data_IF_244646002747
#
_entry.id   IF_244646002747
#
_cell.length_a   1.000
_cell.length_b   1.000
_cell.length_c   1.000
_cell.angle_alpha   90.00
_cell.angle_beta   90.00
_cell.angle_gamma   90.00
#
_symmetry.space_group_name_H-M   'P 1'
#
loop_
_entity.id
_entity.type
_entity.pdbx_description
1 polymer ?
#
# COMPACT_ATOMS: atom_id res chain seq x y z
N UNK A 1 51.04 31.63 41.77
CA UNK A 1 50.75 32.63 43.11
C UNK A 1 50.37 31.62 44.03
N UNK A 2 51.16 31.53 44.97
CA UNK A 2 52.02 32.06 45.60
C UNK A 2 52.92 31.12 46.84
N UNK A 3 53.77 31.07 46.42
CA UNK A 3 55.03 30.99 47.03
C UNK A 3 55.28 30.20 48.35
N UNK A 4 56.11 29.15 48.06
CA UNK A 4 56.80 28.73 49.54
C UNK A 4 58.34 29.43 49.57
N UNK A 5 58.97 30.35 50.14
CA UNK A 5 60.03 30.46 50.89
C UNK A 5 60.66 29.77 52.05
N UNK A 6 61.39 29.50 52.06
CA UNK A 6 62.80 29.35 51.43
C UNK A 6 63.77 29.34 52.95
N UNK A 7 64.46 28.48 53.21
CA UNK A 7 65.91 28.67 53.52
C UNK A 7 66.45 27.20 54.12
N UNK A 8 67.54 26.89 53.19
CA UNK A 8 68.61 26.26 53.32
C UNK A 8 69.79 26.80 54.64
N UNK A 9 70.14 25.39 55.94
CA UNK A 9 71.45 25.68 55.33
C UNK A 9 71.74 24.86 57.11
N UNK A 10 73.11 24.02 56.79
CA UNK A 10 74.07 23.98 57.31
C UNK A 10 73.75 22.25 58.53
N UNK A 11 74.13 21.39 58.68
CA UNK A 11 75.18 20.66 59.38
C UNK A 11 76.14 20.68 59.24
N UNK A 12 77.43 19.86 60.10
CA UNK A 12 77.78 19.32 61.50
C UNK A 12 78.77 20.04 61.86
N UNK A 13 79.68 18.97 63.01
CA UNK A 13 79.61 17.81 63.72
C UNK A 13 80.02 18.50 65.12
N UNK A 14 79.84 17.34 66.26
CA UNK A 14 80.94 17.30 67.30
C UNK A 14 79.86 16.24 68.41
N UNK A 15 80.47 15.13 68.81
CA UNK A 15 81.37 14.14 68.88
C UNK A 15 81.21 13.62 70.28
N UNK A 16 80.96 12.70 70.60
CA UNK A 16 80.96 11.97 72.47
C UNK A 16 81.96 12.08 72.96
N UNK A 17 81.89 12.01 74.33
CA UNK A 17 82.55 11.37 74.83
C UNK A 17 81.67 10.99 76.11
N UNK A 18 81.37 9.57 76.45
CA UNK A 18 81.80 9.06 77.75
C UNK A 18 81.66 9.84 78.62
N UNK A 19 80.52 8.93 79.69
CA UNK A 19 81.24 8.49 81.22
C UNK A 19 80.80 8.91 82.53
N UNK A 20 79.68 9.19 83.40
CA UNK A 20 79.71 8.22 84.59
C UNK A 20 78.66 8.79 85.47
N UNK A 21 77.87 7.39 86.04
CA UNK A 21 76.58 7.37 87.29
C UNK A 21 75.69 8.34 87.32
N UNK A 22 74.85 7.81 88.52
CA UNK A 22 73.31 8.43 88.45
C UNK A 22 72.88 9.11 89.65
N UNK A 23 71.59 9.85 89.68
CA UNK A 23 71.31 9.81 91.18
C UNK A 23 69.95 8.71 90.97
N UNK A 24 68.74 8.93 91.76
CA UNK A 24 68.17 7.55 92.13
C UNK A 24 66.49 7.31 91.44
N UNK A 25 66.18 6.28 91.91
CA UNK A 25 65.09 5.87 91.15
C UNK A 25 63.80 5.92 92.12
N UNK A 26 62.91 6.33 91.53
CA UNK A 26 61.05 6.34 91.25
C UNK A 26 60.69 6.89 92.81
N UNK A 27 59.63 7.94 92.52
CA UNK A 27 58.24 7.90 93.14
C UNK A 27 57.30 8.20 91.79
N UNK A 28 56.98 7.15 91.62
CA UNK A 28 56.18 7.19 90.65
C UNK A 28 54.46 7.89 91.54
N UNK A 29 53.95 8.95 91.01
CA UNK A 29 52.45 9.46 91.62
C UNK A 29 51.53 8.96 89.97
N UNK A 30 50.82 7.99 90.74
CA UNK A 30 49.28 6.72 89.17
C UNK A 30 48.27 8.04 88.53
N UNK A 31 49.23 8.36 87.41
CA UNK A 31 48.32 7.95 86.25
C UNK A 31 47.11 7.48 86.26
N UNK A 32 46.20 7.29 85.36
CA UNK A 32 44.92 6.51 85.11
C UNK A 32 45.71 5.38 85.19
N UNK A 33 44.88 4.12 85.25
CA UNK A 33 45.27 2.62 84.51
C UNK A 33 45.64 2.45 83.14
N UNK A 34 46.38 1.46 82.92
CA UNK A 34 46.58 1.95 81.52
C UNK A 34 45.10 0.87 80.83
N UNK A 35 44.49 0.47 81.31
CA UNK A 35 43.02 -0.59 80.81
C UNK A 35 41.73 1.25 80.99
N UNK A 36 41.82 1.88 81.43
CA UNK A 36 41.15 2.80 81.53
C UNK A 36 41.85 3.47 79.91
N UNK A 37 42.45 3.56 79.71
CA UNK A 37 43.32 4.70 78.25
C UNK A 37 42.80 3.73 77.91
N UNK A 38 42.98 2.26 77.81
CA UNK A 38 42.44 1.60 76.42
C UNK A 38 41.12 1.62 75.89
N UNK A 39 40.06 1.65 76.97
CA UNK A 39 38.61 1.55 77.05
C UNK A 39 38.14 2.53 76.33
N UNK A 40 38.62 4.16 76.78
CA UNK A 40 38.99 5.54 76.46
C UNK A 40 38.93 5.40 75.23
N UNK A 41 40.17 5.03 74.32
CA UNK A 41 40.43 4.65 73.07
C UNK A 41 39.52 4.18 72.17
N UNK A 42 39.03 2.88 72.71
CA UNK A 42 38.04 2.21 72.16
C UNK A 42 36.75 2.96 71.99
N UNK A 43 36.33 3.64 73.14
CA UNK A 43 34.79 4.45 72.88
C UNK A 43 35.03 6.12 71.80
N UNK A 44 36.46 6.00 71.76
CA UNK A 44 36.79 7.56 71.52
C UNK A 44 36.66 6.37 69.73
N UNK A 45 37.01 5.59 68.97
CA UNK A 45 37.12 5.25 68.02
C UNK A 45 35.72 4.54 67.25
N UNK A 46 34.84 4.23 68.21
CA UNK A 46 33.45 3.67 67.77
C UNK A 46 32.50 5.04 67.86
N UNK A 47 33.18 5.77 68.48
CA UNK A 47 32.18 6.68 68.24
C UNK A 47 32.85 7.94 67.36
N UNK A 48 33.73 7.84 66.63
CA UNK A 48 34.45 8.54 65.29
C UNK A 48 33.58 7.14 64.45
N UNK A 49 33.69 6.15 64.68
CA UNK A 49 32.89 5.49 63.47
C UNK A 49 31.63 6.10 63.12
N UNK A 50 30.65 5.87 63.99
CA UNK A 50 29.64 6.40 64.69
C UNK A 50 29.14 7.65 63.42
N UNK A 51 30.19 8.67 63.59
CA UNK A 51 30.31 10.08 62.80
C UNK A 51 30.68 9.86 61.90
N UNK A 52 31.29 8.92 61.24
CA UNK A 52 31.51 8.58 60.00
C UNK A 52 30.34 7.58 59.09
N UNK A 53 30.14 6.65 59.83
CA UNK A 53 28.74 6.26 59.36
C UNK A 53 27.54 7.12 59.02
N UNK A 54 27.16 7.98 60.12
CA UNK A 54 26.57 8.92 59.88
C UNK A 54 26.52 10.29 58.75
N UNK A 55 27.69 10.65 58.80
CA UNK A 55 27.76 11.54 57.53
C UNK A 55 27.70 10.91 56.30
N UNK A 56 28.47 9.36 56.30
CA UNK A 56 27.83 8.78 54.86
C UNK A 56 26.74 8.63 54.74
N UNK A 57 25.53 8.62 55.51
CA UNK A 57 24.09 7.97 55.27
C UNK A 57 23.39 9.34 54.93
N UNK A 58 24.08 10.71 55.43
CA UNK A 58 23.31 12.10 55.04
C UNK A 58 24.32 12.23 53.68
N UNK A 59 25.19 12.18 53.14
CA UNK A 59 25.76 12.09 52.05
C UNK A 59 24.79 10.80 50.86
N UNK A 60 24.62 10.10 51.40
CA UNK A 60 23.77 9.05 50.19
C UNK A 60 22.42 9.52 50.22
N UNK A 61 21.83 9.92 51.39
CA UNK A 61 20.41 10.60 51.43
C UNK A 61 20.72 11.80 50.54
N UNK A 62 21.33 12.95 50.34
CA UNK A 62 21.21 14.17 49.62
C UNK A 62 21.83 13.47 48.21
N UNK A 63 22.22 12.62 47.93
CA UNK A 63 22.36 12.05 46.82
C UNK A 63 21.09 11.39 46.47
N UNK A 64 20.88 10.74 46.62
CA UNK A 64 19.36 10.28 45.99
C UNK A 64 18.37 11.10 46.15
N UNK A 65 18.52 12.18 46.95
CA UNK A 65 17.27 13.61 46.70
C UNK A 65 17.70 13.80 45.34
N UNK A 66 18.72 14.27 44.91
CA UNK A 66 19.00 15.26 43.87
C UNK A 66 19.43 14.45 43.23
N UNK A 67 19.69 12.89 42.32
CA UNK A 67 19.10 12.32 41.78
C UNK A 67 17.62 12.01 41.49
N UNK A 68 17.11 12.26 42.40
CA UNK A 68 15.11 12.21 42.08
C UNK A 68 14.96 13.25 41.80
N UNK A 69 15.12 14.19 42.27
CA UNK A 69 15.11 15.97 41.55
C UNK A 69 16.24 15.77 39.90
N UNK A 70 16.94 15.73 39.37
CA UNK A 70 17.42 15.51 38.32
C UNK A 70 16.59 14.33 37.52
N UNK A 71 16.39 13.53 37.82
CA UNK A 71 15.14 12.53 37.26
C UNK A 71 13.95 13.29 36.73
N UNK A 72 13.48 13.79 37.51
CA UNK A 72 11.97 14.53 37.62
C UNK A 72 12.26 15.58 36.90
N UNK A 73 13.28 16.53 36.52
CA UNK A 73 13.43 17.50 35.76
C UNK A 73 13.50 17.18 34.10
N UNK A 74 14.47 15.61 34.13
CA UNK A 74 14.66 15.01 32.49
C UNK A 74 14.14 14.75 31.92
N UNK A 75 12.51 14.24 33.07
CA UNK A 75 11.37 13.16 32.38
C UNK A 75 10.49 14.25 31.96
N UNK A 76 9.95 15.53 33.22
CA UNK A 76 9.64 16.63 32.68
C UNK A 76 10.14 17.16 31.00
N UNK A 77 11.00 17.68 31.28
CA UNK A 77 12.04 17.83 29.50
C UNK A 77 11.55 16.96 28.19
N UNK A 78 11.59 15.69 28.92
CA UNK A 78 11.45 14.82 27.71
C UNK A 78 10.17 14.72 27.41
N UNK A 79 9.08 14.47 28.29
CA UNK A 79 7.77 14.48 28.01
C UNK A 79 7.35 16.06 27.25
N UNK A 80 7.89 17.32 27.63
CA UNK A 80 7.61 18.58 26.83
C UNK A 80 7.56 18.48 25.50
N UNK A 81 9.24 17.84 25.86
CA UNK A 81 9.61 17.61 23.54
C UNK A 81 8.36 16.64 23.01
N UNK A 82 8.81 14.93 23.61
CA UNK A 82 7.03 14.32 22.91
C UNK A 82 6.38 15.49 22.51
N UNK A 83 5.27 15.93 23.98
CA UNK A 83 4.68 17.08 23.55
C UNK A 83 4.72 17.54 22.13
N UNK A 84 5.54 18.15 22.05
CA UNK A 84 5.74 18.70 21.34
C UNK A 84 5.50 18.59 19.73
N UNK A 85 6.59 17.25 19.66
CA UNK A 85 6.49 16.40 18.22
C UNK A 85 5.17 15.79 18.34
N UNK A 86 4.67 15.09 19.00
CA UNK A 86 3.25 14.97 18.83
C UNK A 86 2.08 15.51 18.23
N UNK A 87 1.85 17.08 18.44
CA UNK A 87 1.28 18.04 18.09
C UNK A 87 1.61 18.48 16.80
N UNK A 88 2.95 18.73 16.12
CA UNK A 88 3.71 19.00 14.93
C UNK A 88 2.94 17.41 14.20
N UNK A 89 3.02 16.70 14.18
CA UNK A 89 2.69 15.12 13.98
C UNK A 89 1.50 15.59 13.28
N UNK A 90 1.13 15.90 14.90
CA UNK A 90 -0.74 15.67 14.48
C UNK A 90 -1.28 16.90 13.62
N UNK A 91 -0.77 18.11 13.39
CA UNK A 91 -0.57 19.06 12.42
C UNK A 91 -0.76 19.03 10.72
N UNK A 92 0.73 18.33 10.63
CA UNK A 92 1.13 17.58 10.00
C UNK A 92 -0.10 16.82 9.15
N UNK A 93 -0.61 15.97 9.60
CA UNK A 93 -1.11 14.87 9.78
C UNK A 93 -2.64 15.64 9.14
N UNK A 94 -3.32 16.26 9.54
CA UNK A 94 -4.22 17.21 9.43
C UNK A 94 -4.34 17.74 8.26
N UNK A 95 -3.67 18.47 8.31
CA UNK A 95 -2.70 19.10 6.61
C UNK A 95 -2.63 18.07 5.42
N UNK A 96 -2.02 17.41 5.57
CA UNK A 96 -2.42 15.85 4.51
C UNK A 96 -3.91 15.52 4.48
N UNK A 97 -4.64 15.17 5.59
CA UNK A 97 -5.81 14.59 5.26
C UNK A 97 -6.61 15.53 4.23
N UNK A 98 -6.46 17.01 4.69
CA UNK A 98 -7.33 17.63 3.77
C UNK A 98 -6.86 18.13 2.07
N UNK A 99 -5.49 18.02 2.26
CA UNK A 99 -5.06 17.68 0.69
C UNK A 99 -5.63 16.36 0.14
N UNK A 100 -5.58 15.49 0.89
CA UNK A 100 -6.07 14.63 0.25
C UNK A 100 -7.91 14.52 -0.36
N UNK A 101 -8.19 15.30 1.01
CA UNK A 101 -10.10 15.16 0.46
C UNK A 101 -9.92 15.79 -0.55
N UNK A 102 -9.14 17.06 -0.96
CA UNK A 102 -9.10 18.21 -1.93
C UNK A 102 -9.43 16.59 -3.59
N UNK A 103 -8.16 15.63 -3.14
CA UNK A 103 -7.77 15.11 -4.44
C UNK A 103 -9.15 14.25 -4.83
N UNK A 104 -8.96 13.73 -3.79
CA UNK A 104 -10.07 12.72 -3.59
C UNK A 104 -11.58 12.98 -4.46
N UNK A 105 -12.02 14.36 -3.76
CA UNK A 105 -13.09 15.95 -4.15
C UNK A 105 -12.78 15.35 -6.01
N UNK A 106 -11.47 16.42 -6.36
CA UNK A 106 -11.13 16.29 -7.77
C UNK A 106 -11.28 15.18 -8.38
N UNK A 107 -10.88 14.21 -8.21
CA UNK A 107 -11.16 12.60 -8.61
C UNK A 107 -12.23 12.44 -8.47
N UNK A 108 -13.07 12.28 -7.77
CA UNK A 108 -14.11 11.47 -7.89
C UNK A 108 -15.36 12.74 -9.38
N UNK A 109 -15.21 13.64 -9.21
CA UNK A 109 -15.68 15.03 -10.71
C UNK A 109 -15.20 14.58 -11.86
N UNK A 110 -13.83 13.88 -11.85
CA UNK A 110 -12.98 13.54 -13.45
C UNK A 110 -13.94 12.34 -13.16
N UNK A 111 -13.83 10.85 -12.56
CA UNK A 111 -14.38 10.13 -12.23
C UNK A 111 -16.24 9.96 -12.99
N UNK A 112 -17.22 10.81 -12.08
CA UNK A 112 -18.35 10.63 -12.83
C UNK A 112 -18.31 11.44 -13.84
N UNK A 113 -17.73 12.13 -14.81
CA UNK A 113 -17.91 13.02 -15.49
C UNK A 113 -17.36 11.88 -16.93
N UNK A 114 -16.33 11.48 -16.78
CA UNK A 114 -15.92 10.39 -17.63
C UNK A 114 -16.92 8.90 -17.55
N UNK A 115 -17.43 8.65 -16.84
CA UNK A 115 -18.87 7.61 -16.59
C UNK A 115 -19.75 8.25 -17.41
N UNK A 116 -20.14 8.91 -17.18
CA UNK A 116 -22.02 10.01 -18.04
C UNK A 116 -21.47 9.45 -19.30
N UNK A 117 -20.18 10.06 -19.90
CA UNK A 117 -20.01 10.04 -21.04
C UNK A 117 -19.34 8.70 -21.60
N UNK A 118 -19.44 7.82 -21.19
CA UNK A 118 -19.04 6.46 -20.98
C UNK A 118 -20.55 5.88 -21.59
N UNK A 119 -21.59 6.06 -20.69
CA UNK A 119 -22.77 5.80 -20.63
C UNK A 119 -23.43 6.24 -21.84
N UNK A 120 -23.38 7.80 -22.22
CA UNK A 120 -23.60 7.74 -23.43
C UNK A 120 -23.48 7.67 -24.71
N UNK A 121 -21.95 7.22 -24.95
CA UNK A 121 -21.50 6.69 -25.96
C UNK A 121 -21.79 5.05 -25.61
N UNK A 122 -22.23 4.18 -24.85
CA UNK A 122 -22.46 2.93 -24.80
C UNK A 122 -23.94 2.94 -25.31
N UNK A 123 -24.88 3.98 -25.11
CA UNK A 123 -26.26 3.91 -25.54
C UNK A 123 -26.45 4.73 -26.81
N UNK A 124 -25.99 5.40 -26.94
CA UNK A 124 -25.27 5.65 -28.76
C UNK A 124 -25.11 4.64 -29.45
N UNK A 125 -24.36 4.01 -29.28
CA UNK A 125 -23.77 2.53 -29.99
C UNK A 125 -24.96 1.37 -30.05
N UNK A 126 -25.27 0.96 -28.76
CA UNK A 126 -26.68 0.91 -28.98
C UNK A 126 -27.63 0.72 -29.56
N UNK A 127 -28.14 1.80 -29.71
CA UNK A 127 -29.36 2.59 -30.82
C UNK A 127 -28.90 2.81 -31.88
N UNK A 128 -27.50 2.82 -32.46
CA UNK A 128 -27.20 2.72 -33.53
C UNK A 128 -27.14 1.45 -34.32
N UNK A 129 -26.77 0.42 -33.66
CA UNK A 129 -26.76 -0.74 -33.91
C UNK A 129 -28.17 -1.61 -33.79
N UNK A 130 -28.97 -1.16 -33.21
CA UNK A 130 -30.31 -1.40 -32.96
C UNK A 130 -30.98 -1.31 -34.44
N UNK A 131 -30.85 0.10 -34.67
CA UNK A 131 -31.14 0.53 -35.71
C UNK A 131 -31.08 0.13 -37.42
N UNK A 132 -29.66 -0.23 -37.32
CA UNK A 132 -28.82 -0.22 -38.32
C UNK A 132 -29.30 -2.05 -38.55
N UNK A 133 -29.79 -2.68 -37.03
CA UNK A 133 -29.81 -4.41 -37.24
C UNK A 133 -31.63 -4.41 -38.22
N UNK A 134 -32.61 -3.18 -37.54
CA UNK A 134 -33.21 -3.18 -38.43
C UNK A 134 -34.03 -2.89 -39.50
N UNK A 135 -33.00 -1.69 -40.10
CA UNK A 135 -32.71 -1.68 -41.59
C UNK A 135 -31.74 -2.36 -42.35
N UNK A 136 -31.27 -3.20 -41.90
CA UNK A 136 -30.78 -4.33 -42.86
C UNK A 136 -31.72 -5.41 -42.66
N UNK A 137 -32.75 -5.78 -42.04
CA UNK A 137 -33.80 -7.24 -42.04
C UNK A 137 -34.78 -6.41 -42.87
N UNK A 138 -34.93 -5.69 -42.84
CA UNK A 138 -36.07 -4.52 -44.07
C UNK A 138 -35.59 -4.41 -44.93
N UNK A 139 -34.28 -4.19 -45.11
CA UNK A 139 -33.84 -4.41 -46.35
C UNK A 139 -33.78 -5.73 -46.87
N UNK A 140 -33.51 -6.84 -46.64
CA UNK A 140 -33.03 -8.14 -46.31
C UNK A 140 -34.69 -8.60 -46.84
N UNK A 141 -35.61 -8.46 -46.78
CA UNK A 141 -37.45 -8.58 -46.32
C UNK A 141 -37.37 -7.80 -47.65
N UNK A 142 -37.19 -6.80 -47.60
CA UNK A 142 -37.76 -5.82 -49.17
C UNK A 142 -37.51 -6.70 -50.33
N UNK A 143 -35.67 -7.38 -50.29
CA UNK A 143 -34.96 -7.81 -51.33
C UNK A 143 -35.74 -9.44 -51.53
N UNK A 144 -36.00 -10.37 -50.59
CA UNK A 144 -36.51 -11.19 -50.25
C UNK A 144 -37.88 -11.30 -51.23
N UNK A 145 -38.58 -10.04 -50.92
CA UNK A 145 -40.29 -10.24 -51.70
C UNK A 145 -39.76 -10.06 -53.00
N UNK A 146 -38.65 -9.29 -53.23
CA UNK A 146 -38.75 -8.75 -54.85
C UNK A 146 -37.46 -9.80 -55.79
N UNK A 147 -36.85 -10.73 -54.62
CA UNK A 147 -36.34 -11.85 -55.29
C UNK A 147 -37.44 -13.01 -55.09
N UNK A 148 -38.71 -13.04 -56.12
CA UNK A 148 -39.45 -13.72 -56.20
C UNK A 148 -39.46 -14.98 -55.50
N UNK A 149 -39.65 -16.29 -55.01
CA UNK A 149 -39.20 -17.45 -55.41
C UNK A 149 -39.30 -17.39 -56.64
N UNK A 150 -38.09 -17.57 -57.34
CA UNK A 150 -38.59 -17.71 -58.83
C UNK A 150 -39.29 -18.51 -59.44
N UNK A 151 -40.57 -18.25 -59.60
CA UNK A 151 -41.77 -19.40 -60.13
C UNK A 151 -40.94 -19.92 -61.19
N UNK A 152 -40.10 -21.09 -61.07
CA UNK A 152 -40.27 -22.26 -61.48
C UNK A 152 -41.90 -22.75 -61.60
N UNK A 153 -42.66 -21.85 -62.14
CA UNK A 153 -43.49 -22.32 -62.79
C UNK A 153 -42.43 -22.81 -64.03
N UNK A 154 -42.49 -24.20 -64.20
CA UNK A 154 -43.07 -25.23 -64.92
C UNK A 154 -43.68 -24.64 -65.92
N UNK A 155 -42.51 -23.86 -67.25
CA UNK A 155 -42.80 -22.81 -68.31
C UNK A 155 -42.63 -24.30 -68.93
N UNK A 156 -43.82 -24.20 -69.83
CA UNK A 156 -44.25 -25.50 -70.94
C UNK A 156 -44.91 -26.89 -70.28
N UNK A 157 -45.37 -27.19 -68.64
CA UNK A 157 -45.66 -27.90 -68.48
C UNK A 157 -47.05 -28.77 -69.03
N UNK A 158 -48.20 -27.81 -69.33
CA UNK A 158 -48.77 -28.31 -69.75
C UNK A 158 -48.55 -29.30 -70.91
N UNK A 159 -47.91 -28.41 -72.07
CA UNK A 159 -47.23 -28.87 -73.51
C UNK A 159 -46.39 -30.06 -72.91
N UNK A 160 -45.67 -30.24 -72.12
CA UNK A 160 -45.04 -31.29 -71.90
C UNK A 160 -46.25 -32.34 -71.29
N UNK A 161 -46.91 -32.13 -70.47
CA UNK A 161 -47.96 -33.12 -70.51
C UNK A 161 -48.91 -34.03 -71.23
N UNK A 162 -49.09 -32.54 -72.09
CA UNK A 162 -50.10 -33.16 -73.85
C UNK A 162 -48.80 -33.71 -74.97
N UNK A 163 -47.85 -33.82 -74.58
CA UNK A 163 -46.44 -34.21 -75.31
C UNK A 163 -46.38 -35.97 -74.95
N UNK A 164 -45.85 -35.80 -73.71
CA UNK A 164 -46.29 -37.39 -73.45
C UNK A 164 -47.76 -38.25 -73.41
N UNK A 165 -48.51 -37.31 -72.96
CA UNK A 165 -49.87 -37.99 -73.30
C UNK A 165 -50.12 -38.77 -74.88
N UNK A 166 -49.32 -37.71 -75.79
CA UNK A 166 -50.15 -38.38 -77.42
C UNK A 166 -48.77 -39.87 -77.14
N UNK A 167 -48.13 -39.43 -76.94
CA UNK A 167 -46.96 -40.48 -77.38
C UNK A 167 -47.39 -42.03 -76.33
N UNK A 168 -47.79 -41.74 -75.31
CA UNK A 168 -48.79 -42.85 -74.63
C UNK A 168 -49.90 -43.65 -75.51
N UNK A 169 -50.24 -42.93 -76.17
CA UNK A 169 -51.82 -43.28 -76.89
C UNK A 169 -51.16 -43.99 -78.82
N UNK A 170 -49.99 -43.45 -78.65
CA UNK A 170 -49.95 -43.12 -80.09
C UNK A 170 -48.15 -44.07 -80.19
N UNK A 171 -48.27 -45.09 -79.63
CA UNK A 171 -47.06 -45.83 -79.44
C UNK A 171 -45.79 -46.02 -80.47
N UNK A 172 -47.02 -46.86 -81.73
CA UNK A 172 -46.69 -46.93 -83.28
C UNK A 172 -46.19 -46.17 -84.31
N UNK A 173 -47.07 -45.11 -83.74
CA UNK A 173 -47.51 -44.09 -84.75
C UNK A 173 -47.46 -42.37 -84.40
N UNK A 174 -45.61 -42.40 -83.83
CA UNK A 174 -45.50 -41.31 -82.90
C UNK A 174 -45.25 -40.06 -83.80
N UNK A 175 -44.98 -40.09 -85.07
CA UNK A 175 -44.98 -39.19 -86.27
C UNK A 175 -46.28 -38.12 -86.16
N UNK A 176 -47.50 -38.46 -85.74
CA UNK A 176 -48.95 -37.71 -85.17
C UNK A 176 -48.62 -36.54 -84.23
N UNK A 177 -47.30 -37.13 -83.22
CA UNK A 177 -47.20 -36.38 -82.01
C UNK A 177 -46.39 -35.59 -82.37
N UNK A 178 -45.88 -34.95 -83.70
CA UNK A 178 -44.60 -34.32 -84.06
C UNK A 178 -44.69 -32.25 -83.70
N UNK A 179 -46.25 -32.34 -83.97
CA UNK A 179 -46.78 -30.95 -84.25
C UNK A 179 -46.81 -30.43 -82.76
N UNK A 180 -47.42 -31.32 -81.90
CA UNK A 180 -47.27 -31.21 -80.27
C UNK A 180 -45.59 -30.81 -79.40
N UNK A 181 -44.31 -31.86 -80.38
CA UNK A 181 -43.48 -31.65 -79.72
C UNK A 181 -43.09 -30.37 -80.29
N UNK A 182 -43.07 -30.09 -81.51
CA UNK A 182 -42.23 -29.04 -81.69
C UNK A 182 -42.88 -27.80 -80.96
N UNK A 183 -44.37 -27.82 -80.63
CA UNK A 183 -44.64 -26.70 -80.00
C UNK A 183 -44.76 -26.82 -79.13
N UNK A 184 -44.02 -27.75 -78.16
CA UNK A 184 -43.24 -27.79 -76.72
C UNK A 184 -41.92 -27.49 -77.09
N UNK A 185 -41.10 -27.94 -77.95
CA UNK A 185 -39.69 -27.34 -78.34
C UNK A 185 -39.61 -25.83 -78.50
N UNK A 186 -40.75 -25.06 -79.30
CA UNK A 186 -40.79 -23.80 -79.51
C UNK A 186 -41.15 -23.29 -77.77
N UNK A 187 -41.48 -23.82 -77.24
CA UNK A 187 -42.00 -23.13 -75.79
C UNK A 187 -40.60 -23.52 -74.90
N UNK A 188 -40.12 -24.20 -74.86
CA UNK A 188 -38.39 -24.22 -74.26
C UNK A 188 -37.17 -23.55 -74.30
N UNK A 189 -37.37 -22.98 -76.10
CA UNK A 189 -36.59 -22.50 -76.55
C UNK A 189 -37.03 -21.01 -75.94
N UNK A 190 -38.57 -20.48 -76.54
CA UNK A 190 -38.46 -19.25 -75.88
C UNK A 190 -38.32 -18.90 -74.44
N UNK A 191 -38.25 -20.22 -73.37
CA UNK A 191 -38.56 -19.90 -71.90
C UNK A 191 -36.93 -19.59 -71.87
N UNK A 192 -36.23 -20.14 -72.38
CA UNK A 192 -34.58 -20.04 -72.42
C UNK A 192 -34.05 -18.56 -72.51
N UNK A 193 -34.48 -18.42 -73.78
CA UNK A 193 -34.03 -17.22 -74.39
C UNK A 193 -35.17 -15.71 -73.45
N UNK A 194 -35.94 -16.25 -72.46
CA UNK A 194 -36.48 -15.09 -71.96
C UNK A 194 -35.78 -15.16 -70.41
N UNK A 195 -35.17 -16.22 -70.35
CA UNK A 195 -34.54 -16.43 -68.22
C UNK A 195 -33.37 -15.92 -68.65
N UNK A 196 -32.58 -16.34 -69.86
CA UNK A 196 -31.38 -15.34 -70.08
C UNK A 196 -30.84 -13.92 -70.13
N UNK A 197 -32.36 -12.97 -70.49
CA UNK A 197 -32.27 -12.00 -70.56
C UNK A 197 -32.23 -11.33 -68.55
N UNK A 198 -31.58 -11.10 -68.22
CA UNK A 198 -31.42 -10.88 -67.15
C UNK A 198 -32.01 -9.03 -66.71
N UNK A 199 -32.89 -9.18 -65.36
CA UNK A 199 -33.85 -7.63 -65.43
C UNK A 199 -33.03 -7.53 -64.39
N UNK A 200 -31.89 -6.68 -64.81
CA UNK A 200 -31.46 -5.48 -64.22
C UNK A 200 -32.27 -4.70 -63.29
#
# INVERSE_FOLDING_TARGET
MRESRGSDSNKPPKSLPDSHKPPPPSAKPSGPSSKEIQEEMRKNFERQQAMVKEELAKLAQRENENAAITGLDELTSALIIEKGKSLEEHEKSKILARKLEMKERELATISSFYKEQLEILEKKSFENYKETAEQYNQAATKAEARIRPQHTAYLCTELQAKVLQCYKENPQETLHCSSLAKQYMTCVHQAKKSTLTNHG
#
